data_IF_743610235617
#
_entry.id   IF_743610235617
#
_cell.length_a   1.000
_cell.length_b   1.000
_cell.length_c   1.000
_cell.angle_alpha   90.00
_cell.angle_beta   90.00
_cell.angle_gamma   90.00
#
_symmetry.space_group_name_H-M   'P 1'
#
loop_
_entity.id
_entity.type
_entity.pdbx_description
1 polymer ?
#
# COMPACT_ATOMS: atom_id res chain seq x y z
N UNK A 1 -31.53 -17.03 -0.67
CA UNK A 1 -30.70 -17.23 0.19
C UNK A 1 -29.73 -17.48 -0.44
N UNK A 2 -28.63 -16.20 -1.20
CA UNK A 2 -27.49 -16.35 -1.81
C UNK A 2 -26.27 -17.14 -0.51
N UNK A 3 -25.86 -18.20 -0.77
CA UNK A 3 -24.55 -18.91 -0.12
C UNK A 3 -23.09 -17.90 -1.05
N UNK A 4 -22.38 -16.82 -0.49
CA UNK A 4 -21.15 -16.56 -0.86
C UNK A 4 -20.19 -17.00 -0.27
N UNK A 5 -19.27 -18.31 -1.10
CA UNK A 5 -18.27 -18.57 -0.83
C UNK A 5 -17.10 -17.58 -1.07
N UNK A 6 -16.31 -16.55 0.19
CA UNK A 6 -15.63 -15.53 -0.64
C UNK A 6 -14.25 -16.43 -0.59
N UNK A 7 -13.61 -16.45 -1.53
CA UNK A 7 -12.17 -16.82 -1.13
C UNK A 7 -11.42 -15.57 -1.66
N UNK A 8 -10.87 -15.06 -0.08
CA UNK A 8 -9.78 -13.79 -0.65
C UNK A 8 -8.52 -14.16 -1.08
N UNK A 9 -7.74 -13.60 -1.45
CA UNK A 9 -6.43 -14.05 -2.06
C UNK A 9 -6.08 -12.54 -1.69
N UNK A 10 -4.66 -12.12 -1.74
CA UNK A 10 -3.95 -10.58 -1.40
C UNK A 10 -2.53 -10.83 -2.01
N UNK A 11 -2.54 -10.13 -2.86
CA UNK A 11 -1.38 -9.87 -3.86
C UNK A 11 -0.80 -8.31 -3.35
N UNK A 12 0.64 -8.52 -3.43
CA UNK A 12 1.30 -7.08 -3.15
C UNK A 12 2.10 -7.49 -4.34
N UNK A 13 2.60 -6.07 -4.39
CA UNK A 13 3.85 -5.76 -5.70
C UNK A 13 4.16 -4.31 -4.62
N UNK A 14 5.73 -3.99 -4.42
CA UNK A 14 6.69 -2.86 -3.97
C UNK A 14 7.24 -2.24 -5.01
N UNK A 15 7.69 -0.95 -5.27
CA UNK A 15 8.16 -0.49 -6.20
C UNK A 15 9.34 0.87 -5.28
N UNK A 16 10.61 0.74 -5.47
CA UNK A 16 11.36 1.79 -4.83
C UNK A 16 10.79 3.31 -5.71
N UNK A 17 10.38 4.90 -4.75
CA UNK A 17 10.11 5.62 -5.01
C UNK A 17 11.20 6.72 -4.83
N UNK A 18 11.62 6.80 -3.40
CA UNK A 18 12.35 7.97 -3.06
C UNK A 18 13.24 7.29 -1.87
N UNK A 19 14.94 7.86 -1.59
CA UNK A 19 15.10 8.31 -0.54
C UNK A 19 15.34 9.44 -0.07
N UNK A 20 16.15 9.57 1.26
CA UNK A 20 16.05 11.00 1.60
C UNK A 20 17.05 10.53 2.53
N UNK A 21 18.46 11.89 3.11
CA UNK A 21 18.87 12.00 3.96
C UNK A 21 18.70 12.87 4.75
N UNK A 22 18.45 12.59 6.15
CA UNK A 22 18.11 13.39 7.58
C UNK A 22 19.62 13.93 8.69
N UNK A 23 19.53 14.81 8.81
CA UNK A 23 20.21 15.07 10.09
C UNK A 23 19.48 15.89 10.76
N UNK A 24 18.94 15.36 11.47
CA UNK A 24 18.65 15.50 12.59
C UNK A 24 19.01 15.00 14.44
N UNK A 25 18.76 16.87 15.53
CA UNK A 25 19.24 16.62 16.68
C UNK A 25 20.91 15.89 16.93
N UNK A 26 21.68 15.70 15.85
CA UNK A 26 23.18 15.31 15.38
C UNK A 26 22.93 14.05 15.14
N UNK A 27 21.83 12.86 14.98
CA UNK A 27 21.64 11.80 14.55
C UNK A 27 21.27 11.74 13.01
N UNK A 28 21.98 11.13 12.19
CA UNK A 28 21.86 10.92 10.76
C UNK A 28 20.61 9.99 10.68
N UNK A 29 19.57 10.31 10.05
CA UNK A 29 19.23 9.31 9.49
C UNK A 29 18.71 8.80 7.65
N UNK A 30 17.77 7.80 7.42
CA UNK A 30 18.21 7.52 6.29
C UNK A 30 16.55 7.00 6.15
N UNK A 31 15.35 7.98 5.38
CA UNK A 31 14.38 8.06 5.06
C UNK A 31 14.04 6.63 3.68
N UNK A 32 13.52 5.59 3.92
CA UNK A 32 13.27 5.50 2.49
C UNK A 32 11.88 5.48 1.95
N UNK A 33 11.20 5.35 0.56
CA UNK A 33 9.87 4.93 0.35
C UNK A 33 9.77 4.45 -0.74
N UNK A 34 8.94 3.58 -0.83
CA UNK A 34 8.37 2.71 -1.87
C UNK A 34 7.40 2.62 -1.93
N UNK A 35 6.06 2.57 -3.20
CA UNK A 35 4.65 2.66 -3.27
C UNK A 35 4.30 0.98 -3.15
N UNK A 36 3.24 0.43 -2.51
CA UNK A 36 3.13 -0.90 -2.18
C UNK A 36 1.36 -0.62 -2.72
N UNK A 37 1.52 -1.63 -3.65
CA UNK A 37 -0.43 -2.20 -4.22
C UNK A 37 -0.70 -3.48 -3.31
N UNK A 38 -1.83 -2.92 -2.92
CA UNK A 38 -2.37 -4.33 -1.91
C UNK A 38 -3.94 -4.70 -2.91
N UNK A 39 -4.34 -5.42 -3.51
CA UNK A 39 -5.91 -6.22 -3.76
C UNK A 39 -6.35 -6.60 -3.16
N UNK A 40 -7.38 -7.02 -3.03
CA UNK A 40 -8.05 -7.90 -2.58
C UNK A 40 -9.34 -8.72 -3.21
N UNK A 41 -9.17 -9.98 -3.69
CA UNK A 41 -10.56 -10.40 -4.46
C UNK A 41 -11.72 -10.89 -4.26
N UNK A 42 -12.86 -11.04 -4.41
CA UNK A 42 -14.42 -11.26 -4.30
C UNK A 42 -14.50 -12.15 -5.37
N UNK A 43 -15.06 -13.18 -5.30
CA UNK A 43 -15.77 -14.31 -5.90
C UNK A 43 -16.90 -14.21 -6.00
N UNK A 44 -18.08 -13.78 -6.97
CA UNK A 44 -19.17 -13.95 -6.35
C UNK A 44 -20.16 -14.75 -7.00
N UNK A 45 -20.41 -16.02 -6.88
CA UNK A 45 -21.31 -17.32 -7.80
C UNK A 45 -22.86 -16.84 -7.49
N UNK A 46 -23.43 -16.54 -8.47
CA UNK A 46 -25.14 -16.78 -8.57
C UNK A 46 -25.06 -18.17 -8.36
N UNK A 47 -25.89 -18.48 -7.49
CA UNK A 47 -26.51 -19.80 -7.45
C UNK A 47 -27.79 -19.84 -7.78
N UNK A 48 -28.31 -20.03 -9.26
CA UNK A 48 -29.55 -20.24 -9.33
C UNK A 48 -29.85 -21.82 -9.48
N UNK A 49 -31.33 -22.31 -9.16
CA UNK A 49 -31.84 -23.79 -8.71
C UNK A 49 -31.76 -24.61 -10.33
N UNK A 50 -31.68 -23.98 -11.45
CA UNK A 50 -31.98 -24.47 -12.73
C UNK A 50 -31.10 -24.14 -14.12
N UNK A 51 -30.38 -23.34 -13.60
CA UNK A 51 -29.43 -22.45 -14.77
C UNK A 51 -27.89 -22.94 -13.85
N UNK A 52 -27.21 -22.85 -14.98
CA UNK A 52 -25.40 -22.33 -15.35
C UNK A 52 -25.59 -20.68 -14.28
N UNK A 53 -24.76 -20.43 -13.91
CA UNK A 53 -23.79 -19.38 -13.95
C UNK A 53 -22.24 -18.94 -13.89
N UNK A 54 -22.14 -17.91 -14.43
CA UNK A 54 -20.90 -17.11 -14.51
C UNK A 54 -20.65 -16.60 -13.33
N UNK A 55 -19.22 -17.16 -12.55
CA UNK A 55 -18.95 -16.17 -11.44
C UNK A 55 -18.81 -14.87 -12.06
N UNK A 56 -18.46 -14.14 -11.23
CA UNK A 56 -18.03 -12.27 -11.45
C UNK A 56 -17.19 -12.44 -9.97
N UNK A 57 -15.89 -11.98 -10.70
CA UNK A 57 -15.10 -11.40 -9.86
C UNK A 57 -14.62 -9.99 -9.35
N UNK A 58 -15.08 -9.68 -8.26
CA UNK A 58 -15.26 -8.37 -7.75
C UNK A 58 -13.44 -8.49 -7.51
N UNK A 59 -12.95 -6.63 -7.47
CA UNK A 59 -11.74 -6.61 -7.20
C UNK A 59 -11.53 -5.25 -6.54
N UNK A 60 -10.79 -5.00 -5.37
CA UNK A 60 -10.13 -3.35 -5.11
C UNK A 60 -9.02 -3.74 -4.58
N UNK A 61 -8.07 -2.71 -5.14
CA UNK A 61 -6.91 -2.77 -5.03
C UNK A 61 -6.71 -0.86 -4.28
N UNK A 62 -5.55 -1.32 -3.40
CA UNK A 62 -5.24 0.47 -2.39
C UNK A 62 -3.77 0.35 -2.91
N UNK A 63 -3.34 2.08 -2.84
CA UNK A 63 -1.92 1.73 -3.15
C UNK A 63 -1.70 2.97 -2.56
N UNK A 64 -0.27 2.55 -1.57
CA UNK A 64 -0.09 3.73 -0.61
C UNK A 64 1.63 3.78 -0.40
N UNK A 65 2.13 4.97 -0.14
CA UNK A 65 4.05 5.54 0.02
C UNK A 65 4.26 4.40 1.34
N UNK A 66 4.84 3.61 1.25
CA UNK A 66 5.57 3.17 2.44
C UNK A 66 6.54 3.45 2.97
N UNK A 67 6.66 4.15 4.40
CA UNK A 67 7.98 4.84 4.68
C UNK A 67 8.70 3.66 5.77
N UNK A 68 10.04 3.58 5.23
CA UNK A 68 11.25 2.79 6.15
C UNK A 68 11.54 4.23 6.74
N UNK A 69 12.25 4.29 7.88
CA UNK A 69 13.14 4.97 8.09
C UNK A 69 14.75 4.10 9.14
N UNK A 70 15.76 4.63 9.11
CA UNK A 70 17.07 3.97 9.77
C UNK A 70 17.64 4.77 10.22
N UNK A 71 18.17 4.51 11.37
CA UNK A 71 19.51 5.81 11.98
C UNK A 71 20.72 4.60 12.49
N UNK A 72 21.49 5.29 12.10
CA UNK A 72 22.89 4.50 12.40
C UNK A 72 23.04 2.90 11.63
N UNK A 73 22.06 2.71 10.68
CA UNK A 73 22.13 1.49 9.86
C UNK A 73 20.95 0.48 10.84
N UNK A 74 20.60 0.86 11.78
CA UNK A 74 19.19 -0.11 12.44
C UNK A 74 17.49 0.44 12.12
N UNK A 75 16.78 -0.47 11.78
CA UNK A 75 15.69 0.27 11.55
C UNK A 75 14.81 1.19 12.79
N UNK A 76 13.88 2.06 12.21
CA UNK A 76 13.57 2.66 13.44
C UNK A 76 11.87 2.61 13.49
N UNK A 77 11.53 1.55 13.72
CA UNK A 77 10.05 1.27 13.94
C UNK A 77 8.57 2.46 14.63
N UNK A 78 9.19 2.93 15.28
CA UNK A 78 8.77 4.31 15.42
C UNK A 78 7.77 5.25 14.41
N UNK A 79 8.60 5.35 13.61
CA UNK A 79 8.17 6.41 12.54
C UNK A 79 7.87 5.54 11.26
N UNK A 80 8.21 3.92 11.11
CA UNK A 80 7.98 3.52 9.94
C UNK A 80 6.18 3.79 9.78
N UNK A 81 5.81 3.73 8.54
CA UNK A 81 4.36 3.89 8.39
C UNK A 81 3.96 3.52 6.97
N UNK A 82 2.69 3.09 6.63
CA UNK A 82 2.38 3.65 5.04
C UNK A 82 1.41 5.08 5.34
N UNK A 83 1.51 5.62 4.23
CA UNK A 83 1.45 6.89 3.63
C UNK A 83 -0.36 6.88 2.84
N UNK A 84 -1.03 6.97 3.26
CA UNK A 84 -2.12 7.19 2.43
C UNK A 84 -3.17 8.16 1.58
N UNK A 85 -2.66 8.62 0.48
CA UNK A 85 -2.87 9.54 -0.40
C UNK A 85 -3.62 8.93 -1.56
N UNK A 86 -3.63 7.62 -1.91
CA UNK A 86 -4.09 7.57 -3.30
C UNK A 86 -5.66 7.29 -3.06
N UNK A 87 -6.83 7.45 -3.25
CA UNK A 87 -8.16 6.92 -3.38
C UNK A 87 -7.95 5.60 -4.07
N UNK A 88 -8.67 4.26 -3.60
CA UNK A 88 -8.93 3.14 -4.23
C UNK A 88 -9.22 2.66 -4.98
N UNK A 89 -8.88 1.57 -6.00
CA UNK A 89 -9.71 1.08 -7.76
C UNK A 89 -10.51 0.41 -7.43
N UNK A 90 -11.04 0.17 -7.83
CA UNK A 90 -12.23 -1.22 -8.03
C UNK A 90 -12.51 -1.60 -9.31
N UNK A 91 -12.93 -3.02 -8.96
CA UNK A 91 -13.34 -3.05 -10.79
C UNK A 91 -13.90 -4.91 -11.21
N UNK A 92 -13.92 -5.40 -11.92
CA UNK A 92 -14.75 -6.36 -11.86
C UNK A 92 -14.93 -7.04 -13.22
N UNK A 93 -14.53 -9.09 -13.47
CA UNK A 93 -14.19 -9.27 -14.27
C UNK A 93 -15.75 -10.42 -14.36
N UNK A 94 -15.72 -10.60 -15.33
CA UNK A 94 -16.59 -12.14 -15.68
C UNK A 94 -15.49 -13.33 -15.23
N UNK A 95 -15.92 -14.68 -14.90
CA UNK A 95 -15.46 -15.84 -14.67
C UNK A 95 -14.98 -15.79 -13.03
N UNK A 96 -13.86 -16.51 -12.83
CA UNK A 96 -13.29 -16.34 -11.57
C UNK A 96 -11.94 -15.81 -11.54
N UNK A 97 -12.20 -15.53 -10.41
CA UNK A 97 -11.12 -14.50 -9.81
C UNK A 97 -9.68 -14.93 -9.97
N UNK A 98 -8.94 -16.26 -10.01
CA UNK A 98 -7.82 -16.71 -10.80
C UNK A 98 -7.56 -16.40 -12.50
N UNK A 99 -8.97 -17.09 -12.88
CA UNK A 99 -8.59 -16.41 -14.08
C UNK A 99 -8.68 -14.69 -14.49
N UNK A 100 -8.91 -14.31 -13.46
CA UNK A 100 -9.41 -12.72 -14.05
C UNK A 100 -7.67 -11.69 -13.37
N UNK A 101 -6.86 -12.95 -12.74
CA UNK A 101 -5.91 -12.35 -11.83
C UNK A 101 -4.53 -11.43 -12.43
N UNK A 102 -3.98 -11.93 -13.58
CA UNK A 102 -3.33 -11.13 -14.71
C UNK A 102 -3.73 -9.92 -14.53
N UNK A 103 -4.98 -9.74 -15.42
CA UNK A 103 -5.63 -8.26 -16.22
C UNK A 103 -5.90 -7.61 -14.99
N UNK A 104 -6.34 -8.12 -13.76
CA UNK A 104 -6.11 -7.13 -12.58
C UNK A 104 -4.65 -6.52 -12.61
N UNK A 105 -3.83 -7.71 -12.41
CA UNK A 105 -2.36 -7.46 -11.77
C UNK A 105 -1.60 -6.42 -12.90
N UNK A 106 -2.28 -6.59 -14.14
CA UNK A 106 -1.68 -5.19 -15.50
C UNK A 106 -2.53 -3.83 -15.27
N UNK A 107 -3.90 -4.24 -14.55
CA UNK A 107 -4.40 -2.67 -14.50
C UNK A 107 -4.08 -2.45 -13.10
N UNK A 108 -3.64 -2.76 -12.18
CA UNK A 108 -2.81 -2.21 -10.59
C UNK A 108 -1.86 -1.57 -11.14
N UNK A 109 -0.50 -2.41 -12.17
CA UNK A 109 0.53 -1.63 -12.51
C UNK A 109 0.72 -0.70 -13.11
N UNK A 110 -0.22 -0.65 -14.27
CA UNK A 110 -0.85 0.87 -15.06
C UNK A 110 -1.14 1.60 -14.12
N UNK A 111 -2.06 1.67 -13.41
CA UNK A 111 -2.51 2.42 -11.92
C UNK A 111 -1.05 3.22 -11.67
N UNK A 112 -0.47 2.16 -11.10
CA UNK A 112 0.74 2.61 -10.20
C UNK A 112 1.67 3.54 -10.72
N UNK A 113 1.56 3.08 -12.42
CA UNK A 113 2.90 3.49 -12.84
C UNK A 113 2.64 5.09 -13.34
N UNK A 114 1.28 5.05 -13.81
CA UNK A 114 0.72 6.56 -13.68
C UNK A 114 0.46 7.58 -12.21
N UNK A 115 0.56 6.92 -11.05
CA UNK A 115 0.62 7.47 -10.36
C UNK A 115 2.18 8.09 -9.36
N UNK A 116 3.30 7.35 -10.52
CA UNK A 116 4.44 7.34 -9.85
C UNK A 116 5.12 9.01 -9.86
N UNK A 117 4.71 10.34 -10.16
CA UNK A 117 5.16 11.06 -9.98
C UNK A 117 4.11 11.61 -8.51
N UNK A 118 2.61 11.75 -8.73
CA UNK A 118 2.10 11.91 -7.25
C UNK A 118 3.03 11.35 -6.11
N UNK A 119 3.15 9.85 -6.08
CA UNK A 119 3.61 8.95 -5.11
C UNK A 119 5.32 10.16 -4.61
N UNK A 120 5.88 10.00 -5.87
CA UNK A 120 7.00 11.00 -5.49
C UNK A 120 6.73 12.27 -4.73
N UNK A 121 5.74 13.36 -5.30
CA UNK A 121 5.30 14.36 -4.45
C UNK A 121 4.85 14.27 -3.02
N UNK A 122 4.01 12.57 -2.55
CA UNK A 122 3.65 12.42 -1.40
C UNK A 122 5.59 12.23 -0.64
N UNK A 123 6.03 11.55 -1.08
CA UNK A 123 7.47 11.23 -0.27
C UNK A 123 8.23 12.32 -0.19
N UNK A 124 8.19 13.34 -0.94
CA UNK A 124 8.99 15.11 -0.90
C UNK A 124 8.43 15.69 0.13
N UNK A 125 6.95 15.42 0.17
CA UNK A 125 6.34 16.15 1.36
C UNK A 125 6.29 15.97 3.13
N UNK A 126 6.74 14.61 2.56
CA UNK A 126 6.42 14.09 4.19
C UNK A 126 7.66 14.13 5.04
N UNK A 127 8.85 14.50 4.35
CA UNK A 127 9.82 15.59 5.03
C UNK A 127 9.53 16.19 6.19
N UNK A 128 8.39 17.08 6.30
CA UNK A 128 7.99 18.32 7.53
C UNK A 128 7.59 16.92 8.27
N UNK A 129 6.54 16.73 8.00
CA UNK A 129 6.03 15.06 8.92
C UNK A 129 7.08 14.61 9.29
N UNK A 130 8.12 13.81 9.24
CA UNK A 130 9.36 12.85 9.53
C UNK A 130 10.40 13.77 10.45
N UNK A 131 10.06 14.78 10.23
CA UNK A 131 11.11 16.24 11.24
C UNK A 131 10.81 15.89 12.55
N UNK A 132 8.95 16.27 12.78
CA UNK A 132 7.67 16.47 13.90
C UNK A 132 7.90 15.31 14.42
N UNK A 133 7.76 14.58 13.78
CA UNK A 133 7.80 12.97 14.61
C UNK A 133 8.88 12.44 15.37
N UNK A 134 10.12 12.51 14.68
CA UNK A 134 12.03 12.60 15.39
C UNK A 134 12.08 13.69 16.82
N UNK A 135 11.06 14.90 16.34
CA UNK A 135 11.36 15.31 17.38
C UNK A 135 10.40 15.12 18.52
N UNK A 136 9.12 14.73 18.44
CA UNK A 136 8.50 14.02 19.35
C UNK A 136 9.48 12.24 19.71
N UNK A 137 9.66 11.83 19.06
CA UNK A 137 10.99 10.51 19.73
C UNK A 137 11.87 11.47 21.19
N UNK A 138 12.69 12.28 20.16
CA UNK A 138 13.99 12.84 20.85
C UNK A 138 13.10 13.16 22.44
N UNK A 139 12.31 14.21 22.53
CA UNK A 139 11.14 14.50 23.68
C UNK A 139 10.73 13.58 24.75
N UNK A 140 10.56 12.46 24.36
CA UNK A 140 10.12 11.23 25.12
C UNK A 140 11.27 10.31 25.61
N UNK A 141 12.52 10.59 25.20
CA UNK A 141 13.43 9.87 25.76
C UNK A 141 14.54 10.96 26.78
N UNK A 142 14.49 12.25 26.67
CA UNK A 142 15.15 12.87 27.27
C UNK A 142 14.04 12.94 28.58
N UNK A 143 12.63 12.82 28.37
CA UNK A 143 11.91 12.93 30.03
C UNK A 143 11.85 11.33 30.68
N UNK A 144 12.65 10.41 30.07
CA UNK A 144 12.46 8.88 30.82
C UNK A 144 13.52 8.47 31.22
N UNK A 145 14.70 9.58 31.47
CA UNK A 145 15.99 9.35 31.80
C UNK A 145 16.04 10.16 32.96
#
# INVERSE_FOLDING_TARGET
MFLIIASAATLSAAAPVHTAELSHAATAYQASYETVSTVRFQQVEPRFANRPATPVCRWQAELVVNRGVTAQGRPLAAVAKPIHRFAPIAGSHAGSCEAARSQVSAEIARYSSARSGEALSVAQQDRAVLLNELDGINSLAVKGG
#
